data_IF_830498081325
#
_entry.id   IF_830498081325
#
_cell.length_a   1.000
_cell.length_b   1.000
_cell.length_c   1.000
_cell.angle_alpha   90.00
_cell.angle_beta   90.00
_cell.angle_gamma   90.00
#
_symmetry.space_group_name_H-M   'P 1'
#
loop_
_entity.id
_entity.type
_entity.pdbx_description
1 polymer ?
#
# COMPACT_ATOMS: atom_id res chain seq x y z
N UNK A 1 -25.33 30.48 -14.37
CA UNK A 1 -23.89 29.87 -14.00
C UNK A 1 -24.09 29.97 -12.35
N UNK A 2 -24.32 31.14 -11.67
CA UNK A 2 -24.58 31.42 -10.28
C UNK A 2 -25.33 30.31 -9.55
N UNK A 3 -26.53 30.47 -10.32
CA UNK A 3 -28.01 29.26 -9.36
C UNK A 3 -27.77 28.00 -9.74
N UNK A 4 -26.66 27.90 -10.91
CA UNK A 4 -26.34 26.00 -10.87
C UNK A 4 -25.68 25.57 -10.33
N UNK A 5 -24.56 26.65 -9.90
CA UNK A 5 -23.65 26.18 -8.49
C UNK A 5 -23.83 26.14 -7.56
N UNK A 6 -25.08 26.71 -7.46
CA UNK A 6 -25.94 26.65 -5.58
C UNK A 6 -26.15 25.25 -5.27
N UNK A 7 -27.25 25.03 -6.92
CA UNK A 7 -27.86 23.79 -6.59
C UNK A 7 -26.69 22.03 -6.51
N UNK A 8 -25.95 22.38 -6.90
CA UNK A 8 -24.46 21.63 -6.71
C UNK A 8 -24.22 21.32 -5.59
N UNK A 9 -23.77 22.59 -5.25
CA UNK A 9 -23.01 22.83 -3.69
C UNK A 9 -23.84 22.33 -2.47
N UNK A 10 -25.50 22.37 -2.87
CA UNK A 10 -26.44 22.50 -1.87
C UNK A 10 -26.45 20.59 -1.50
N UNK A 11 -25.54 19.79 -2.74
CA UNK A 11 -25.80 18.50 -2.12
C UNK A 11 -24.83 18.29 -1.61
N UNK A 12 -24.02 18.99 -0.86
CA UNK A 12 -23.00 18.64 -0.67
C UNK A 12 -23.40 18.39 1.36
N UNK A 13 -24.78 18.39 1.25
CA UNK A 13 -25.33 18.49 2.30
C UNK A 13 -26.01 17.18 2.55
N UNK A 14 -26.60 16.84 1.61
CA UNK A 14 -27.42 15.52 1.42
C UNK A 14 -27.34 14.39 2.27
N UNK A 15 -28.77 13.89 3.38
CA UNK A 15 -28.71 12.78 3.93
C UNK A 15 -27.88 11.66 3.51
N UNK A 16 -27.94 10.99 2.42
CA UNK A 16 -27.11 9.90 1.37
C UNK A 16 -25.65 10.32 1.44
N UNK A 17 -24.75 9.73 2.08
CA UNK A 17 -23.36 9.94 1.74
C UNK A 17 -23.24 9.43 0.09
N UNK A 18 -23.53 8.79 -0.52
CA UNK A 18 -23.56 8.48 -1.94
C UNK A 18 -23.76 9.96 -2.89
N UNK A 19 -25.01 10.74 -2.20
CA UNK A 19 -25.27 11.62 -3.28
C UNK A 19 -24.36 12.68 -2.63
N UNK A 20 -23.81 12.91 -1.78
CA UNK A 20 -22.33 14.12 -1.65
C UNK A 20 -20.85 13.59 -2.06
N UNK A 21 -20.96 12.35 -2.31
CA UNK A 21 -19.81 11.85 -2.88
C UNK A 21 -20.04 11.95 -4.94
N UNK A 22 -21.21 12.19 -5.21
CA UNK A 22 -21.58 12.73 -6.52
C UNK A 22 -21.30 13.95 -6.67
N UNK A 23 -21.78 14.69 -5.47
CA UNK A 23 -21.86 16.19 -5.47
C UNK A 23 -20.50 16.74 -5.66
N UNK A 24 -19.43 15.71 -4.87
CA UNK A 24 -18.01 16.33 -4.81
C UNK A 24 -17.62 16.61 -6.07
N UNK A 25 -18.06 15.28 -6.92
CA UNK A 25 -17.21 15.22 -8.71
C UNK A 25 -17.96 16.23 -9.50
N UNK A 26 -19.25 16.54 -9.04
CA UNK A 26 -19.81 17.56 -9.67
C UNK A 26 -19.35 18.86 -9.51
N UNK A 27 -19.50 19.39 -7.96
CA UNK A 27 -18.58 20.76 -7.87
C UNK A 27 -17.48 21.08 -8.44
N UNK A 28 -16.66 19.37 -8.23
CA UNK A 28 -15.23 19.68 -9.31
C UNK A 28 -15.58 19.94 -10.61
N UNK A 29 -16.37 19.46 -10.98
CA UNK A 29 -16.18 19.52 -12.74
C UNK A 29 -17.03 21.21 -13.27
N UNK A 30 -17.76 21.61 -12.44
CA UNK A 30 -18.40 22.63 -12.56
C UNK A 30 -17.44 24.18 -13.11
N UNK A 31 -16.34 23.87 -13.00
CA UNK A 31 -15.03 25.21 -13.17
C UNK A 31 -15.74 26.51 -12.69
N UNK A 32 -16.47 26.56 -11.34
CA UNK A 32 -16.72 27.69 -10.66
C UNK A 32 -15.51 27.77 -9.76
N UNK A 33 -15.11 29.00 -9.41
CA UNK A 33 -13.95 29.51 -8.57
C UNK A 33 -14.61 29.20 -7.03
N UNK A 34 -15.46 29.10 -6.87
CA UNK A 34 -16.11 28.52 -5.34
C UNK A 34 -15.90 27.17 -5.33
N UNK A 35 -15.73 26.42 -6.24
CA UNK A 35 -15.78 24.69 -5.90
C UNK A 35 -14.59 24.27 -5.06
N UNK A 36 -13.52 24.80 -5.04
CA UNK A 36 -12.37 24.30 -4.01
C UNK A 36 -13.00 24.40 -2.47
N UNK A 37 -13.12 26.02 -2.01
CA UNK A 37 -14.02 26.15 -1.13
C UNK A 37 -15.01 24.95 0.08
N UNK A 38 -15.97 24.99 -1.41
CA UNK A 38 -16.74 24.24 -1.14
C UNK A 38 -16.21 22.58 -0.70
N UNK A 39 -15.29 21.93 -1.55
CA UNK A 39 -14.74 20.80 -1.75
C UNK A 39 -13.88 20.49 0.36
N UNK A 40 -13.15 21.73 0.20
CA UNK A 40 -12.49 21.77 1.50
C UNK A 40 -12.96 21.73 2.48
N UNK A 41 -14.74 21.95 2.76
CA UNK A 41 -15.52 21.66 3.68
C UNK A 41 -15.74 20.01 3.87
N UNK A 42 -16.38 19.74 2.12
CA UNK A 42 -16.61 18.46 2.26
C UNK A 42 -15.53 17.07 2.68
N UNK A 43 -13.90 17.53 3.34
CA UNK A 43 -12.79 16.74 3.65
C UNK A 43 -13.30 16.70 4.94
N UNK A 44 -14.04 17.46 5.73
CA UNK A 44 -14.78 16.92 7.47
C UNK A 44 -16.04 15.77 6.99
N UNK A 45 -16.18 15.44 6.04
CA UNK A 45 -17.51 13.83 6.17
C UNK A 45 -16.84 12.98 6.88
N UNK A 46 -18.43 12.94 7.32
CA UNK A 46 -18.18 11.29 8.46
C UNK A 46 -18.02 10.56 7.27
N UNK A 47 -18.11 10.15 6.14
CA UNK A 47 -17.88 9.29 5.18
C UNK A 47 -16.74 9.50 4.56
N UNK A 48 -15.68 7.88 4.69
CA UNK A 48 -14.43 7.98 4.40
C UNK A 48 -14.69 8.39 2.48
N UNK A 49 -15.51 7.69 2.01
CA UNK A 49 -15.77 7.75 0.34
C UNK A 49 -16.15 9.10 0.16
N UNK A 50 -16.60 10.25 0.93
CA UNK A 50 -16.99 11.85 0.39
C UNK A 50 -15.99 12.32 0.72
N UNK A 51 -14.69 12.17 1.93
CA UNK A 51 -13.71 12.83 1.85
C UNK A 51 -12.55 12.60 0.85
N UNK A 52 -12.66 11.11 0.26
CA UNK A 52 -11.86 10.32 -0.84
C UNK A 52 -12.42 11.39 -2.22
N UNK A 53 -14.00 11.54 -2.51
CA UNK A 53 -14.40 12.33 -3.49
C UNK A 53 -14.21 14.13 -3.43
N UNK A 54 -13.53 14.69 -2.79
CA UNK A 54 -13.52 16.29 -2.30
C UNK A 54 -11.86 15.82 -2.37
N UNK A 55 -11.26 15.03 -1.72
CA UNK A 55 -9.60 15.34 -2.02
C UNK A 55 -9.48 14.57 -3.60
N UNK A 56 -10.13 13.91 -3.87
CA UNK A 56 -10.17 13.98 -5.82
C UNK A 56 -10.44 14.98 -6.20
N UNK A 57 -11.83 15.79 -6.22
CA UNK A 57 -12.32 16.83 -6.37
C UNK A 57 -11.31 17.74 -6.58
N UNK A 58 -10.69 18.30 -5.15
CA UNK A 58 -9.26 19.03 -5.12
C UNK A 58 -8.35 19.18 -6.13
N UNK A 59 -8.18 17.65 -5.89
CA UNK A 59 -6.78 17.54 -6.68
C UNK A 59 -6.94 17.58 -8.65
N UNK A 60 -8.02 17.40 -8.91
CA UNK A 60 -8.70 17.45 -10.09
C UNK A 60 -9.35 19.31 -10.91
N UNK A 61 -9.32 20.01 -9.89
CA UNK A 61 -9.51 21.82 -9.71
C UNK A 61 -7.88 21.92 -9.55
N UNK A 62 -6.83 20.84 -9.28
CA UNK A 62 -5.20 21.68 -9.38
C UNK A 62 -5.09 22.94 -8.88
N UNK A 63 -6.09 23.97 -8.04
CA UNK A 63 -5.41 24.80 -7.30
C UNK A 63 -4.44 24.92 -6.37
N UNK A 64 -3.51 24.99 -6.33
CA UNK A 64 -2.48 25.06 -5.21
C UNK A 64 -2.89 26.57 -4.05
N UNK A 65 -3.80 27.12 -4.31
CA UNK A 65 -4.14 27.96 -3.48
C UNK A 65 -4.77 27.34 -2.01
N UNK A 66 -5.42 26.48 -2.07
CA UNK A 66 -6.02 25.76 -1.08
C UNK A 66 -4.59 24.73 -0.05
N UNK A 67 -3.42 24.60 -0.39
CA UNK A 67 -2.84 24.02 0.39
C UNK A 67 -2.33 25.31 1.61
N UNK A 68 -2.36 26.00 1.94
CA UNK A 68 -1.84 26.42 3.50
C UNK A 68 -3.00 25.72 4.23
N UNK A 69 -4.45 26.29 3.73
CA UNK A 69 -5.31 25.78 4.20
C UNK A 69 -5.45 24.27 4.81
N UNK A 70 -5.32 23.33 3.67
CA UNK A 70 -5.35 22.08 4.09
C UNK A 70 -4.12 21.45 4.71
N UNK A 71 -2.96 22.22 4.90
CA UNK A 71 -2.09 22.12 6.15
C UNK A 71 -2.52 22.67 7.63
N UNK A 72 -3.06 23.67 7.59
CA UNK A 72 -3.54 23.69 8.65
C UNK A 72 -4.54 22.73 9.43
N UNK A 73 -5.42 22.35 8.21
CA UNK A 73 -6.84 21.46 8.97
C UNK A 73 -5.99 20.02 9.10
N UNK A 74 -4.95 19.81 9.10
CA UNK A 74 -4.01 18.58 9.52
C UNK A 74 -3.98 18.85 11.14
N UNK A 75 -4.32 20.04 11.38
CA UNK A 75 -4.58 20.49 13.27
C UNK A 75 -5.74 20.04 13.78
N UNK A 76 -6.69 20.12 12.58
CA UNK A 76 -7.88 20.34 13.27
C UNK A 76 -8.31 19.33 13.97
N UNK A 77 -9.09 19.90 15.25
CA UNK A 77 -9.93 19.16 16.37
C UNK A 77 -10.75 17.60 15.75
N UNK A 78 -11.17 17.76 14.55
CA UNK A 78 -12.44 17.03 14.03
C UNK A 78 -11.14 15.60 13.29
N UNK A 79 -11.02 14.65 13.40
CA UNK A 79 -10.18 13.50 12.76
C UNK A 79 -10.76 13.25 11.77
N UNK A 80 -12.23 13.48 11.17
CA UNK A 80 -12.47 13.70 9.76
C UNK A 80 -11.75 14.84 8.95
N UNK A 81 -11.59 15.82 9.33
CA UNK A 81 -10.71 16.99 8.77
C UNK A 81 -9.22 16.68 8.57
N UNK A 82 -8.92 16.41 9.74
CA UNK A 82 -7.34 15.77 9.29
C UNK A 82 -7.19 14.87 8.24
N UNK A 83 -8.23 13.55 8.24
CA UNK A 83 -7.55 12.58 7.26
C UNK A 83 -8.08 13.03 5.89
N UNK A 84 -9.22 13.65 6.01
CA UNK A 84 -9.54 14.20 4.40
C UNK A 84 -8.26 15.53 4.03
N UNK A 85 -7.94 16.51 4.85
CA UNK A 85 -6.78 16.83 4.46
C UNK A 85 -5.90 16.41 4.27
N UNK A 86 -4.87 15.69 4.86
CA UNK A 86 -3.79 14.37 4.34
C UNK A 86 -3.93 13.76 3.19
N UNK A 87 -5.51 13.15 3.23
CA UNK A 87 -5.40 12.80 1.15
C UNK A 87 -5.44 13.52 -0.01
N UNK A 88 -6.10 14.73 0.94
CA UNK A 88 -5.84 15.91 -0.31
C UNK A 88 -4.28 16.36 -0.44
N UNK A 89 -3.68 16.73 0.58
CA UNK A 89 -2.38 17.22 0.27
C UNK A 89 -1.63 16.17 -0.94
N UNK A 90 -1.82 14.76 -0.16
CA UNK A 90 -0.76 13.90 -0.86
C UNK A 90 -1.36 13.79 -2.84
N UNK A 91 -2.52 13.73 -2.67
CA UNK A 91 -3.13 14.04 -4.40
C UNK A 91 -3.17 15.05 -4.95
N UNK A 92 -2.65 16.23 -4.53
CA UNK A 92 -2.27 17.75 -5.16
C UNK A 92 -0.68 17.73 -5.04
N UNK A 93 -0.10 16.69 -4.53
CA UNK A 93 1.48 16.52 -4.22
C UNK A 93 2.22 17.83 -3.73
N UNK A 94 1.42 18.33 -2.64
CA UNK A 94 2.08 19.43 -1.39
C UNK A 94 3.24 18.85 -0.93
N UNK A 95 3.94 18.64 -1.57
CA UNK A 95 5.29 17.82 -0.70
C UNK A 95 5.72 19.05 0.21
N UNK A 96 5.20 20.03 0.67
CA UNK A 96 5.67 21.22 1.64
C UNK A 96 5.16 20.57 3.02
N UNK A 97 3.96 20.11 2.45
CA UNK A 97 3.02 19.06 3.71
C UNK A 97 3.51 17.94 3.95
N UNK A 98 4.71 17.34 3.54
CA UNK A 98 5.11 16.28 3.90
C UNK A 98 5.88 15.72 5.37
N UNK A 99 6.39 16.95 6.23
CA UNK A 99 6.96 16.43 7.78
C UNK A 99 5.64 16.53 8.23
N UNK A 100 4.69 17.26 8.25
CA UNK A 100 3.16 16.92 9.11
C UNK A 100 2.43 15.95 8.66
N UNK A 101 2.53 15.46 7.62
CA UNK A 101 1.93 14.27 7.10
C UNK A 101 2.29 13.09 7.50
N UNK A 102 4.15 13.06 8.03
CA UNK A 102 4.77 12.26 8.60
C UNK A 102 4.02 11.88 10.30
N UNK A 103 4.10 13.39 10.38
CA UNK A 103 3.76 13.55 11.99
C UNK A 103 2.77 13.07 12.51
N UNK A 104 1.43 13.32 11.71
CA UNK A 104 -0.11 12.65 11.80
C UNK A 104 0.33 10.87 11.21
N UNK A 105 1.13 10.41 10.50
CA UNK A 105 1.40 8.77 10.57
C UNK A 105 1.72 8.29 12.01
N UNK A 106 2.31 8.89 12.43
CA UNK A 106 3.17 8.21 13.82
C UNK A 106 2.45 8.66 14.58
N UNK A 107 2.12 9.74 14.68
CA UNK A 107 1.30 10.37 16.08
C UNK A 107 -0.17 10.25 16.66
N UNK A 108 -1.39 10.37 14.97
CA UNK A 108 -2.26 10.83 15.37
C UNK A 108 -2.82 9.46 15.80
N UNK A 109 -4.01 10.04 17.00
CA UNK A 109 -4.70 9.32 17.45
C UNK A 109 -5.73 8.14 16.67
N UNK A 110 -6.52 8.92 15.61
CA UNK A 110 -7.41 8.02 15.07
C UNK A 110 -6.65 7.10 13.99
N UNK A 111 -6.74 6.11 13.92
CA UNK A 111 -6.22 5.01 12.70
C UNK A 111 -6.90 5.39 11.21
N UNK A 112 -8.19 6.31 11.24
CA UNK A 112 -8.15 6.49 9.80
C UNK A 112 -7.30 7.60 9.36
N UNK A 113 -6.97 8.23 10.49
CA UNK A 113 -5.73 9.91 10.08
C UNK A 113 -4.69 8.99 9.64
N UNK A 114 -4.12 8.11 10.65
CA UNK A 114 -2.80 7.38 10.10
C UNK A 114 -2.55 6.87 8.90
N UNK A 115 -3.48 6.61 8.59
CA UNK A 115 -3.87 5.60 7.45
C UNK A 115 -4.31 6.66 6.05
N UNK A 116 -4.79 7.52 6.11
CA UNK A 116 -4.70 8.46 5.33
C UNK A 116 -3.46 9.01 4.98
N UNK A 117 -2.72 9.05 6.10
CA UNK A 117 -1.31 10.00 5.80
C UNK A 117 -0.42 9.15 5.69
N UNK A 118 -0.33 7.60 5.85
CA UNK A 118 0.22 6.84 5.37
C UNK A 118 -0.18 6.47 3.47
N UNK A 119 -1.19 6.75 3.11
CA UNK A 119 -1.37 6.68 1.79
C UNK A 119 -0.95 8.55 1.12
N UNK A 120 -1.40 9.66 1.69
CA UNK A 120 -0.66 10.62 1.31
C UNK A 120 0.95 10.42 1.12
N UNK A 121 1.59 10.19 2.23
CA UNK A 121 3.22 10.09 2.59
C UNK A 121 4.10 9.40 0.87
N UNK A 122 3.34 8.43 1.14
CA UNK A 122 3.41 7.60 -0.75
C UNK A 122 3.33 8.02 -1.39
N UNK A 123 2.43 8.72 -2.19
CA UNK A 123 2.11 9.62 -2.90
C UNK A 123 2.74 10.97 -3.03
N UNK A 124 3.35 11.06 -2.15
CA UNK A 124 4.62 12.56 -2.04
C UNK A 124 5.96 11.79 -2.29
N UNK A 125 6.18 10.68 -2.15
CA UNK A 125 7.30 9.73 -2.73
C UNK A 125 8.57 10.82 -2.42
N UNK A 126 8.57 11.52 -0.60
CA UNK A 126 9.76 12.12 -0.18
C UNK A 126 10.43 10.66 0.44
N UNK A 127 11.37 10.45 0.15
CA UNK A 127 12.39 9.47 1.04
C UNK A 127 12.25 9.57 2.18
N UNK A 128 12.33 10.41 3.00
CA UNK A 128 11.74 10.75 4.54
C UNK A 128 10.78 9.52 4.65
N UNK A 129 10.09 9.72 4.29
CA UNK A 129 8.66 8.74 4.16
C UNK A 129 8.83 7.09 4.49
N UNK A 130 9.84 6.72 3.97
CA UNK A 130 10.22 4.95 4.13
C UNK A 130 10.53 4.78 5.52
N UNK A 131 11.21 5.19 6.79
CA UNK A 131 11.35 4.59 7.77
C UNK A 131 9.35 4.83 8.48
N UNK A 132 9.14 5.96 8.20
CA UNK A 132 7.88 5.91 8.87
C UNK A 132 6.53 4.88 8.65
N UNK A 133 6.54 4.96 7.09
CA UNK A 133 5.62 3.61 6.16
C UNK A 133 6.37 2.70 6.69
N UNK A 134 7.23 2.36 6.78
CA UNK A 134 7.84 0.84 7.12
C UNK A 134 7.28 0.38 8.85
N UNK A 135 7.77 1.56 9.73
CA UNK A 135 6.92 1.10 11.12
C UNK A 135 5.60 1.12 10.76
N UNK A 136 4.65 2.05 9.97
CA UNK A 136 3.13 1.68 10.18
C UNK A 136 2.66 0.57 9.21
N UNK A 137 3.55 -0.39 8.84
CA UNK A 137 3.32 -1.76 8.60
C UNK A 137 3.20 -2.82 9.93
N UNK A 138 3.88 -2.36 11.49
CA UNK A 138 2.87 -2.95 12.02
C UNK A 138 1.70 -2.24 12.70
N UNK A 139 1.28 -1.18 12.62
CA UNK A 139 -0.16 -0.63 13.39
C UNK A 139 -0.59 -1.47 13.47
N UNK A 140 -2.08 -1.49 14.61
CA UNK A 140 -2.79 -2.30 15.53
C UNK A 140 -3.48 -2.41 14.28
N UNK A 141 -3.95 -1.61 13.34
CA UNK A 141 -4.98 -1.15 12.91
C UNK A 141 -5.11 -1.79 11.29
N UNK A 142 -5.54 -2.44 10.94
CA UNK A 142 -5.07 -3.18 8.86
C UNK A 142 -5.67 -2.28 8.40
N UNK A 143 -6.67 -1.45 8.47
CA UNK A 143 -6.08 -0.34 7.58
C UNK A 143 -5.28 0.52 7.10
N UNK A 144 -4.65 1.02 8.09
CA UNK A 144 -3.27 1.85 8.35
C UNK A 144 -1.97 0.82 7.96
N UNK A 145 -1.91 -0.49 8.23
CA UNK A 145 -1.14 -1.44 7.40
C UNK A 145 -1.15 -1.28 5.83
N UNK A 146 -2.74 -1.83 5.47
CA UNK A 146 -2.83 -1.40 4.28
C UNK A 146 -2.17 -0.30 3.03
N UNK A 147 -2.63 0.62 3.85
CA UNK A 147 -2.14 2.08 3.67
C UNK A 147 -0.46 2.42 3.62
N UNK A 148 -0.20 1.84 4.35
CA UNK A 148 1.71 1.75 4.99
C UNK A 148 1.78 0.98 3.42
N UNK A 149 1.52 -0.37 3.25
CA UNK A 149 2.22 -1.33 2.24
C UNK A 149 2.01 -0.66 0.92
N UNK A 150 0.49 0.19 0.47
CA UNK A 150 0.67 0.66 -0.69
C UNK A 150 1.77 1.76 -0.66
N UNK A 151 1.80 2.45 0.49
CA UNK A 151 2.21 3.65 0.46
C UNK A 151 3.42 3.62 -0.17
N UNK A 152 4.46 2.24 0.46
CA UNK A 152 5.71 1.91 0.39
C UNK A 152 6.01 1.85 -1.42
N UNK A 153 4.58 0.95 -1.77
CA UNK A 153 4.66 0.48 -3.33
C UNK A 153 5.24 2.01 -4.05
N UNK A 154 4.35 3.05 -3.95
CA UNK A 154 4.12 4.37 -4.02
C UNK A 154 5.41 4.94 -4.47
N UNK A 155 5.86 4.78 -3.13
CA UNK A 155 7.33 5.31 -2.80
C UNK A 155 8.39 4.82 -3.78
N UNK A 156 8.62 3.62 -3.72
CA UNK A 156 8.87 2.92 -5.07
C UNK A 156 10.81 2.83 -4.61
N UNK A 157 10.87 3.05 -3.17
CA UNK A 157 12.41 2.73 -2.91
C UNK A 157 12.63 0.71 -2.29
N UNK A 158 13.45 0.41 -2.84
CA UNK A 158 13.47 -1.02 -2.65
C UNK A 158 14.15 -1.55 -1.57
N UNK A 159 14.45 -0.69 -0.69
CA UNK A 159 15.21 -0.44 0.72
C UNK A 159 13.60 -1.36 1.32
N UNK A 160 12.13 -0.76 1.14
CA UNK A 160 11.44 -1.54 1.77
C UNK A 160 10.76 -3.07 1.13
N UNK A 161 11.65 -3.94 0.54
CA UNK A 161 11.40 -5.11 -0.15
C UNK A 161 11.46 -6.02 1.21
N UNK A 162 12.37 -6.08 2.48
CA UNK A 162 12.27 -6.90 3.57
C UNK A 162 11.19 -7.02 4.26
N UNK A 163 10.81 -5.45 4.66
CA UNK A 163 9.56 -5.11 5.32
C UNK A 163 8.06 -5.60 4.48
N UNK A 164 7.80 -5.09 3.96
CA UNK A 164 6.57 -5.86 2.67
C UNK A 164 6.74 -7.48 2.79
N UNK A 165 8.27 -7.82 2.36
CA UNK A 165 8.39 -9.89 2.38
C UNK A 165 8.02 -10.08 3.32
N UNK A 166 8.24 -9.74 4.67
CA UNK A 166 7.53 -9.98 6.58
C UNK A 166 5.92 -9.60 6.32
N UNK A 167 5.48 -8.80 5.62
CA UNK A 167 3.84 -8.43 5.62
C UNK A 167 2.90 -9.52 4.73
N UNK A 168 3.50 -10.14 3.74
CA UNK A 168 3.30 -11.27 3.11
C UNK A 168 2.36 -12.57 4.17
N UNK A 169 2.77 -12.34 5.24
CA UNK A 169 2.03 -12.69 5.97
C UNK A 169 1.05 -12.57 7.14
N UNK A 170 0.57 -11.15 6.62
CA UNK A 170 -0.23 -10.53 7.76
C UNK A 170 -1.51 -11.14 7.57
N UNK A 171 -2.68 -11.07 9.26
CA UNK A 171 -3.73 -11.63 9.08
C UNK A 171 -4.88 -11.77 8.16
N UNK A 172 -4.81 -10.40 7.66
CA UNK A 172 -5.67 -9.78 6.95
C UNK A 172 -5.49 -9.70 5.62
N UNK A 173 -6.14 -10.67 4.65
CA UNK A 173 -5.73 -10.93 3.22
C UNK A 173 -5.84 -9.48 2.93
N UNK A 174 -6.13 -8.57 2.85
CA UNK A 174 -5.95 -7.23 2.28
C UNK A 174 -5.10 -6.53 2.35
N UNK A 175 -3.88 -6.46 3.32
CA UNK A 175 -2.97 -6.08 3.81
C UNK A 175 -1.85 -7.20 2.90
N UNK A 176 -1.88 -8.34 3.19
CA UNK A 176 -1.17 -9.08 2.36
C UNK A 176 -1.40 -9.38 1.05
N UNK A 177 -2.13 -8.98 0.25
CA UNK A 177 -2.25 -8.30 -1.13
C UNK A 177 -1.49 -7.15 -1.48
N UNK A 178 -1.90 -6.57 -0.78
CA UNK A 178 -1.45 -4.61 -0.65
C UNK A 178 -0.04 -5.13 -1.03
N UNK A 179 0.93 -5.50 0.32
CA UNK A 179 1.96 -5.89 0.37
C UNK A 179 2.58 -6.62 -0.75
N UNK A 180 1.90 -7.65 -1.55
CA UNK A 180 2.63 -8.18 -2.78
C UNK A 180 2.14 -7.23 -3.92
N UNK A 181 1.54 -6.47 -4.30
CA UNK A 181 1.62 -5.56 -4.88
C UNK A 181 2.80 -4.54 -5.07
N UNK A 182 2.55 -4.17 -3.75
CA UNK A 182 4.03 -3.25 -3.57
C UNK A 182 5.00 -3.85 -4.05
N UNK A 183 5.70 -4.64 -3.66
CA UNK A 183 6.85 -5.81 -3.75
C UNK A 183 6.34 -6.06 -5.36
N UNK A 184 5.40 -5.71 -6.48
CA UNK A 184 5.73 -5.76 -7.57
C UNK A 184 6.12 -4.48 -8.14
N UNK A 185 5.36 -3.22 -7.74
CA UNK A 185 5.78 -2.30 -8.24
C UNK A 185 7.29 -2.09 -7.78
N UNK A 186 7.85 -2.12 -6.72
CA UNK A 186 9.22 -2.33 -6.56
C UNK A 186 10.95 -2.52 -7.76
N UNK A 187 9.55 -3.35 -8.75
CA UNK A 187 10.01 -4.67 -9.60
C UNK A 187 11.13 -5.49 -8.85
N UNK A 188 11.88 -5.72 -10.10
CA UNK A 188 13.32 -6.38 -9.66
C UNK A 188 13.87 -6.72 -8.29
N UNK A 189 14.10 -5.23 -8.06
CA UNK A 189 15.06 -4.83 -6.54
C UNK A 189 14.74 -5.85 -5.71
N UNK A 190 13.11 -5.83 -5.76
CA UNK A 190 12.37 -6.98 -4.37
C UNK A 190 12.76 -8.20 -4.35
N UNK A 191 13.44 -8.89 -6.15
CA UNK A 191 12.82 -10.13 -6.05
C UNK A 191 14.32 -10.98 -5.21
N UNK A 192 15.46 -10.40 -4.90
CA UNK A 192 16.30 -11.30 -3.99
C UNK A 192 15.58 -11.34 -2.39
N UNK A 193 15.18 -9.93 -1.62
CA UNK A 193 14.55 -9.90 -0.59
C UNK A 193 13.75 -11.10 -0.18
N UNK A 194 12.57 -11.24 -1.33
CA UNK A 194 11.34 -11.99 -1.21
C UNK A 194 11.84 -13.13 -1.45
N UNK A 195 12.74 -13.83 -2.55
CA UNK A 195 13.18 -14.86 -2.37
C UNK A 195 14.16 -15.45 -1.29
N UNK A 196 14.63 -14.65 -0.51
CA UNK A 196 14.93 -14.91 1.15
C UNK A 196 14.25 -15.74 1.98
N UNK A 197 12.74 -14.70 1.84
CA UNK A 197 12.10 -14.60 2.49
C UNK A 197 11.04 -15.71 2.29
N UNK A 198 10.62 -16.46 1.18
CA UNK A 198 10.48 -17.33 0.84
C UNK A 198 11.42 -18.95 1.02
N UNK A 199 12.79 -18.63 0.97
CA UNK A 199 13.31 -19.74 1.38
C UNK A 199 13.68 -19.96 2.95
N UNK A 200 13.70 -18.96 3.51
CA UNK A 200 13.76 -19.02 5.01
C UNK A 200 12.04 -19.55 5.60
N UNK A 201 11.00 -19.63 5.12
CA UNK A 201 10.06 -19.71 4.88
C UNK A 201 9.63 -21.58 5.20
N UNK A 202 10.53 -21.97 3.76
CA UNK A 202 10.27 -23.31 3.27
C UNK A 202 11.50 -24.32 4.19
N UNK A 203 12.24 -23.63 4.86
CA UNK A 203 13.27 -24.96 5.66
C UNK A 203 12.86 -26.00 6.48
N UNK A 204 13.10 -26.70 6.18
CA UNK A 204 12.70 -28.09 6.99
C UNK A 204 12.19 -27.60 8.35
N UNK A 205 11.35 -27.66 8.94
CA UNK A 205 11.34 -27.46 10.81
C UNK A 205 12.03 -28.62 11.64
N UNK A 206 12.28 -28.32 12.67
CA UNK A 206 12.86 -29.57 13.50
C UNK A 206 11.87 -30.53 13.98
N UNK A 207 10.72 -29.79 14.16
CA UNK A 207 9.45 -30.24 15.01
C UNK A 207 8.83 -31.13 14.31
N UNK A 208 8.12 -32.23 13.69
CA UNK A 208 6.76 -32.90 12.79
C UNK A 208 5.48 -31.92 14.01
N UNK A 209 4.68 -31.23 12.99
CA UNK A 209 3.49 -30.96 13.62
C UNK A 209 3.41 -29.77 14.07
N UNK A 210 4.57 -28.95 14.27
CA UNK A 210 4.60 -27.56 14.79
C UNK A 210 3.72 -27.03 13.14
N UNK A 211 3.02 -25.44 14.07
CA UNK A 211 2.11 -25.04 13.19
C UNK A 211 3.48 -24.02 12.04
N UNK A 212 2.31 -24.09 10.64
CA UNK A 212 3.57 -23.25 9.97
C UNK A 212 3.37 -21.41 10.60
N UNK A 213 4.27 -21.49 10.60
CA UNK A 213 4.79 -19.85 11.30
C UNK A 213 3.76 -19.25 12.72
N UNK A 214 3.99 -17.61 13.42
CA UNK A 214 2.84 -17.84 13.89
C UNK A 214 1.79 -17.32 13.67
N UNK A 215 1.06 -17.09 12.11
CA UNK A 215 -0.14 -17.01 11.94
C UNK A 215 -0.96 -18.66 11.35
N UNK A 216 -0.72 -19.64 12.00
CA UNK A 216 -1.04 -20.76 11.52
C UNK A 216 -1.46 -21.65 10.20
N UNK A 217 -1.60 -22.55 9.61
CA UNK A 217 -1.33 -23.09 8.77
C UNK A 217 -1.71 -22.73 7.33
N UNK A 218 -3.01 -21.46 7.22
CA UNK A 218 -3.82 -20.89 6.28
C UNK A 218 -2.84 -20.14 6.26
N UNK A 219 -2.81 -18.63 7.18
CA UNK A 219 -1.36 -17.33 6.81
C UNK A 219 -0.24 -18.02 6.27
N UNK A 220 0.75 -19.01 6.39
CA UNK A 220 1.38 -19.15 5.85
C UNK A 220 1.46 -19.80 4.55
N UNK A 221 0.65 -20.30 4.42
CA UNK A 221 0.17 -20.80 2.61
C UNK A 221 -0.45 -19.86 1.70
N UNK A 222 -1.17 -18.62 2.37
CA UNK A 222 -1.11 -17.46 1.86
C UNK A 222 0.26 -16.91 1.66
N UNK A 223 1.11 -16.43 2.57
CA UNK A 223 2.43 -15.77 2.00
C UNK A 223 3.13 -16.07 1.26
N UNK A 224 3.49 -17.76 1.39
CA UNK A 224 4.20 -18.73 0.14
C UNK A 224 3.42 -18.63 -0.97
N UNK A 225 2.07 -18.71 -1.00
CA UNK A 225 1.42 -18.78 -2.48
C UNK A 225 1.80 -17.08 -2.78
N UNK A 226 1.25 -16.08 -2.20
CA UNK A 226 1.72 -14.10 -2.94
C UNK A 226 3.30 -14.54 -3.16
N UNK A 227 4.07 -14.85 -2.34
CA UNK A 227 5.35 -14.67 -2.65
C UNK A 227 6.34 -15.07 -3.94
N UNK A 228 5.45 -16.36 -4.44
CA UNK A 228 6.07 -16.86 -5.27
C UNK A 228 5.12 -16.78 -6.76
N UNK A 229 3.49 -16.00 -6.96
CA UNK A 229 2.82 -15.04 -7.20
C UNK A 229 3.74 -14.41 -7.74
N UNK A 230 4.22 -13.27 -6.94
CA UNK A 230 5.34 -11.92 -7.22
C UNK A 230 6.69 -12.12 -7.74
N UNK A 231 7.14 -13.01 -7.17
CA UNK A 231 8.86 -13.70 -8.09
C UNK A 231 8.20 -14.46 -9.62
N UNK A 232 7.18 -15.27 -9.84
CA UNK A 232 6.95 -15.72 -10.67
C UNK A 232 6.42 -13.89 -11.86
N UNK A 233 5.69 -12.97 -11.24
CA UNK A 233 5.63 -12.01 -12.63
C UNK A 233 6.93 -11.23 -12.41
N UNK A 234 7.49 -10.82 -11.59
CA UNK A 234 9.13 -10.00 -11.57
C UNK A 234 10.32 -11.43 -12.34
N UNK A 235 9.87 -12.12 -12.47
CA UNK A 235 10.61 -13.41 -14.17
C UNK A 235 10.36 -13.18 -15.02
N UNK A 236 9.25 -12.23 -15.18
CA UNK A 236 8.43 -11.86 -16.76
C UNK A 236 9.11 -10.92 -17.26
N UNK A 237 9.85 -9.41 -16.44
CA UNK A 237 10.86 -8.52 -16.40
C UNK A 237 11.79 -8.59 -17.13
N UNK A 238 12.37 -7.44 -17.83
CA UNK A 238 14.08 -7.80 -18.32
C UNK A 238 15.12 -8.32 -17.19
N UNK A 239 16.14 -8.80 -17.76
CA UNK A 239 17.08 -9.45 -16.44
C UNK A 239 17.31 -8.22 -15.55
N UNK A 240 17.82 -8.80 -14.45
CA UNK A 240 17.95 -8.06 -13.00
C UNK A 240 19.48 -7.84 -13.29
N UNK A 241 20.02 -6.41 -12.89
CA UNK A 241 21.50 -6.67 -12.22
C UNK A 241 21.61 -7.83 -11.59
N UNK A 242 23.17 -7.69 -11.99
CA UNK A 242 24.03 -9.55 -12.27
C UNK A 242 23.92 -9.72 -10.28
N UNK A 243 24.30 -9.16 -9.34
CA UNK A 243 24.05 -8.41 -7.93
C UNK A 243 23.08 -9.36 -7.32
N UNK A 244 22.04 -9.91 -7.66
CA UNK A 244 20.27 -9.67 -7.33
C UNK A 244 20.30 -11.13 -7.41
N UNK A 245 20.78 -12.34 -8.93
CA UNK A 245 20.88 -13.52 -8.62
C UNK A 245 21.62 -14.18 -7.76
N UNK A 246 22.81 -13.78 -6.88
CA UNK A 246 23.43 -14.44 -6.08
C UNK A 246 22.03 -15.39 -5.26
N UNK A 247 21.75 -14.45 -4.20
CA UNK A 247 20.01 -14.60 -3.38
C UNK A 247 19.50 -15.36 -4.22
N UNK A 248 19.05 -15.27 -5.19
CA UNK A 248 18.06 -16.20 -6.26
C UNK A 248 18.89 -17.22 -6.36
N UNK A 249 19.63 -18.11 -6.35
CA UNK A 249 20.85 -19.07 -6.59
C UNK A 249 20.73 -20.19 -5.06
N UNK A 250 20.82 -19.06 -4.30
CA UNK A 250 21.01 -19.78 -2.61
C UNK A 250 19.72 -19.96 -2.67
N UNK A 251 18.32 -19.48 -2.84
CA UNK A 251 16.83 -19.27 -2.83
C UNK A 251 16.69 -21.12 -3.50
N UNK A 252 16.76 -20.83 -4.50
CA UNK A 252 16.49 -21.87 -5.59
C UNK A 252 17.16 -23.18 -5.16
N UNK A 253 18.23 -23.30 -4.66
CA UNK A 253 18.71 -24.57 -3.88
C UNK A 253 17.93 -25.27 -2.65
N UNK A 254 17.60 -23.73 -1.72
CA UNK A 254 16.57 -24.34 -0.91
C UNK A 254 15.38 -24.93 -1.36
N UNK A 255 14.69 -24.35 -2.22
CA UNK A 255 13.48 -24.62 -3.14
C UNK A 255 13.44 -25.99 -3.42
N UNK A 256 14.68 -26.29 -4.32
CA UNK A 256 14.72 -27.68 -4.64
C UNK A 256 14.91 -28.63 -3.84
N UNK A 257 15.10 -28.57 -2.98
CA UNK A 257 15.30 -29.31 -1.24
C UNK A 257 13.98 -29.44 -1.11
N UNK A 258 13.73 -28.45 -0.82
CA UNK A 258 11.39 -28.40 0.14
C UNK A 258 10.84 -29.46 -0.62
N UNK A 259 10.87 -29.20 -2.28
CA UNK A 259 10.35 -30.22 -2.70
C UNK A 259 10.82 -31.78 -3.19
N UNK A 260 11.97 -31.76 -2.55
CA UNK A 260 12.49 -33.49 -2.50
C UNK A 260 12.13 -34.05 -1.41
N UNK A 261 11.09 -33.11 -0.33
CA UNK A 261 10.52 -34.06 1.24
C UNK A 261 8.84 -33.51 0.59
N UNK A 262 8.67 -35.12 0.72
CA UNK A 262 7.21 -34.96 -0.09
C UNK A 262 6.51 -34.43 0.83
N UNK A 263 6.24 -34.98 2.81
CA UNK A 263 5.78 -34.12 3.67
C UNK A 263 5.41 -33.01 4.03
N UNK A 264 6.70 -32.35 3.73
CA UNK A 264 7.18 -31.00 4.39
C UNK A 264 6.27 -29.79 3.86
N UNK A 265 5.66 -29.56 2.61
CA UNK A 265 4.67 -28.76 2.07
C UNK A 265 3.35 -28.93 1.71
N UNK A 266 2.54 -28.45 2.23
CA UNK A 266 1.42 -28.25 1.40
C UNK A 266 1.33 -28.00 -0.09
N UNK A 267 0.19 -29.15 -0.39
CA UNK A 267 -0.52 -29.19 -2.07
C UNK A 267 -0.25 -27.81 -2.47
N UNK A 268 -0.93 -26.83 -2.26
CA UNK A 268 -1.16 -25.43 -2.51
C UNK A 268 0.00 -24.78 -2.88
N UNK A 269 1.04 -25.05 -2.06
CA UNK A 269 2.61 -24.01 -2.45
C UNK A 269 3.02 -25.24 -3.24
N UNK A 270 2.95 -25.99 -3.43
CA UNK A 270 4.07 -27.39 -3.55
C UNK A 270 4.30 -27.42 -5.02
N UNK A 271 2.47 -26.96 -5.88
CA UNK A 271 2.58 -26.87 -7.35
C UNK A 271 3.15 -25.31 -8.38
N UNK A 272 2.50 -24.49 -7.34
CA UNK A 272 3.16 -22.99 -7.70
C UNK A 272 4.74 -22.89 -7.58
N UNK A 273 5.71 -23.63 -6.63
CA UNK A 273 6.60 -23.77 -6.04
C UNK A 273 7.39 -24.28 -7.06
N UNK A 274 7.14 -25.80 -7.67
CA UNK A 274 7.59 -26.16 -8.95
C UNK A 274 7.57 -25.28 -10.17
N UNK A 275 6.73 -24.82 -10.66
CA UNK A 275 6.82 -23.34 -11.65
C UNK A 275 7.65 -22.36 -11.18
N UNK A 276 7.73 -22.21 -10.52
CA UNK A 276 8.85 -21.12 -9.91
C UNK A 276 10.37 -21.43 -10.22
N UNK A 277 10.62 -22.34 -9.61
CA UNK A 277 12.03 -23.33 -9.54
C UNK A 277 12.30 -23.64 -10.90
N UNK A 278 11.29 -24.32 -11.76
CA UNK A 278 11.64 -24.51 -13.52
C UNK A 278 11.83 -22.84 -14.35
N UNK A 279 11.29 -22.08 -13.88
CA UNK A 279 10.95 -20.20 -14.34
C UNK A 279 12.96 -19.72 -14.06
N UNK A 280 12.71 -20.06 -12.66
CA UNK A 280 14.04 -19.45 -12.24
C UNK A 280 15.87 -20.04 -12.87
N UNK A 281 15.30 -21.73 -12.77
CA UNK A 281 15.98 -22.67 -13.41
C UNK A 281 17.10 -21.68 -15.09
N UNK A 282 16.05 -21.62 -15.65
CA UNK A 282 15.93 -22.05 -17.01
C UNK A 282 16.47 -20.35 -16.93
N UNK A 283 15.94 -19.44 -16.92
CA UNK A 283 16.56 -17.99 -16.65
C UNK A 283 18.20 -17.98 -16.04
N UNK A 284 18.61 -18.57 -14.93
CA UNK A 284 20.01 -18.93 -14.72
C UNK A 284 20.83 -19.70 -15.87
N UNK A 285 20.24 -20.46 -16.10
CA UNK A 285 21.02 -21.02 -17.76
C UNK A 285 21.40 -20.20 -18.85
N UNK A 286 20.63 -19.19 -18.84
CA UNK A 286 20.55 -18.08 -19.98
C UNK A 286 21.58 -16.55 -19.49
N UNK A 287 22.51 -16.51 -18.48
CA UNK A 287 23.45 -15.63 -17.76
C UNK A 287 24.56 -16.51 -18.33
#
# INVERSE_FOLDING_TARGET
MAESFERLAAQLSHESPDIRRMACRDVAASGDARAAAALVKALGDWSPYVRAAAAEGLAAIGDPSVAPHLIELLSSAQPEARAGAALALGRLGIVKAADQILERLQTDPHPAVRAAAAEAAGRLASPEALQPLTAALADPEGLVRLSAARGLGLLGDSQAADALSATLGDAESDVAQAAAEALVSLGSASAPALAHALAEALKPRREPGAPWGAFGSEGWIGACRLAIGVLLKLASEPAEPAEAWASIRDALRTWKGALGILSAVPVEVKQPLRQLVHVYSRRLAQL
#
